data_IF_778933477033
#
_entry.id   IF_778933477033
#
_cell.length_a   1.000
_cell.length_b   1.000
_cell.length_c   1.000
_cell.angle_alpha   90.00
_cell.angle_beta   90.00
_cell.angle_gamma   90.00
#
_symmetry.space_group_name_H-M   'P 1'
#
loop_
_entity.id
_entity.type
_entity.pdbx_description
1 polymer ?
#
# COMPACT_ATOMS: atom_id res chain seq x y z
N UNK A 1 -20.27 -12.10 -1.02
CA UNK A 1 -19.07 -12.88 -1.85
C UNK A 1 -17.78 -13.65 -1.33
N UNK A 2 -18.37 -13.82 -0.23
CA UNK A 2 -17.28 -15.38 0.92
C UNK A 2 -17.25 -16.57 0.53
N UNK A 3 -18.66 -16.77 -0.13
CA UNK A 3 -19.45 -18.48 -0.37
C UNK A 3 -18.47 -18.58 -1.27
N UNK A 4 -17.92 -17.65 -2.48
CA UNK A 4 -16.99 -18.47 -4.36
C UNK A 4 -15.60 -18.50 -3.53
N UNK A 5 -15.17 -18.29 -2.65
CA UNK A 5 -13.74 -18.56 -1.71
C UNK A 5 -13.59 -19.35 -0.80
N UNK A 6 -15.00 -19.01 0.22
CA UNK A 6 -14.51 -20.26 1.57
C UNK A 6 -16.02 -20.68 1.10
N UNK A 7 -16.88 -20.91 0.43
CA UNK A 7 -17.61 -22.02 0.51
C UNK A 7 -17.20 -23.87 0.11
N UNK A 8 -18.05 -24.61 0.66
CA UNK A 8 -17.95 -26.04 -0.10
C UNK A 8 -17.52 -26.28 -0.83
N UNK A 9 -18.52 -25.19 -2.28
CA UNK A 9 -18.21 -25.54 -3.67
C UNK A 9 -16.98 -24.20 -3.65
N UNK A 10 -16.27 -23.67 -2.90
CA UNK A 10 -15.88 -22.26 -3.55
C UNK A 10 -14.62 -22.80 -3.80
N UNK A 11 -13.26 -21.70 -4.10
CA UNK A 11 -12.14 -22.13 -4.45
C UNK A 11 -11.16 -22.94 -3.99
N UNK A 12 -11.40 -22.45 -2.55
CA UNK A 12 -11.02 -23.05 -1.59
C UNK A 12 -11.10 -24.83 -0.57
N UNK A 13 -12.94 -24.70 -1.11
CA UNK A 13 -13.42 -25.93 -0.28
C UNK A 13 -13.20 -27.01 -0.51
N UNK A 14 -12.25 -27.56 -1.51
CA UNK A 14 -11.32 -29.15 -1.61
C UNK A 14 -10.45 -28.81 -0.45
N UNK A 15 -9.40 -27.47 -0.58
CA UNK A 15 -8.29 -27.76 0.56
C UNK A 15 -9.09 -27.38 1.82
N UNK A 16 -9.92 -26.76 2.58
CA UNK A 16 -10.57 -26.49 3.67
C UNK A 16 -10.99 -28.13 4.02
N UNK A 17 -11.86 -28.77 3.23
CA UNK A 17 -12.71 -29.92 3.14
C UNK A 17 -11.39 -30.97 3.55
N UNK A 18 -9.88 -31.14 3.13
CA UNK A 18 -8.90 -32.05 3.68
C UNK A 18 -8.64 -31.50 4.89
N UNK A 19 -8.80 -30.53 5.03
CA UNK A 19 -7.82 -29.50 6.32
C UNK A 19 -8.66 -30.31 7.47
N UNK A 20 -10.21 -30.49 7.53
CA UNK A 20 -11.08 -30.35 8.66
C UNK A 20 -11.46 -31.51 8.76
N UNK A 21 -11.69 -32.99 7.50
CA UNK A 21 -12.08 -34.20 7.29
C UNK A 21 -11.13 -35.06 7.71
N UNK A 22 -9.91 -34.38 6.80
CA UNK A 22 -8.94 -35.89 6.64
C UNK A 22 -8.08 -36.40 7.94
N UNK A 23 -8.50 -37.74 8.05
CA UNK A 23 -7.68 -37.97 9.55
C UNK A 23 -6.35 -37.05 9.50
N UNK A 24 -5.33 -37.74 8.78
CA UNK A 24 -3.79 -37.52 8.95
C UNK A 24 -4.18 -35.65 9.01
N UNK A 25 -4.78 -34.82 8.83
CA UNK A 25 -5.14 -33.53 9.36
C UNK A 25 -5.07 -32.96 10.19
N UNK A 26 -6.29 -33.96 10.67
CA UNK A 26 -6.87 -34.16 12.32
C UNK A 26 -5.97 -34.38 13.33
N UNK A 27 -4.91 -35.20 13.01
CA UNK A 27 -3.92 -35.84 13.96
C UNK A 27 -2.99 -34.47 14.66
N UNK A 28 -2.28 -34.02 12.96
CA UNK A 28 -1.30 -32.73 12.97
C UNK A 28 -1.75 -31.86 13.80
N UNK A 29 -2.99 -31.38 13.70
CA UNK A 29 -3.95 -30.62 14.01
C UNK A 29 -3.79 -30.65 15.71
N UNK A 30 -4.46 -31.59 16.33
CA UNK A 30 -4.46 -32.46 17.26
C UNK A 30 -2.73 -32.28 18.31
N UNK A 31 -2.12 -33.08 17.73
CA UNK A 31 -0.57 -32.76 17.83
C UNK A 31 -0.34 -31.44 18.33
N UNK A 32 -0.69 -30.20 17.49
CA UNK A 32 -0.21 -29.07 17.71
C UNK A 32 -1.10 -28.08 19.02
N UNK A 33 -1.84 -28.87 19.46
CA UNK A 33 -2.43 -28.86 20.68
C UNK A 33 -3.86 -28.25 20.17
N UNK A 34 -4.74 -28.16 19.27
CA UNK A 34 -5.94 -28.32 18.62
C UNK A 34 -6.94 -29.10 19.41
N UNK A 35 -8.33 -28.76 19.16
CA UNK A 35 -9.23 -29.72 19.62
C UNK A 35 -10.62 -29.80 18.50
N UNK A 36 -10.53 -31.20 18.34
CA UNK A 36 -11.48 -31.06 16.98
C UNK A 36 -12.77 -31.37 17.32
N UNK A 37 -14.21 -30.61 16.92
CA UNK A 37 -13.61 -30.76 15.43
C UNK A 37 -13.27 -29.54 14.87
N UNK A 38 -12.12 -29.06 13.83
CA UNK A 38 -11.86 -28.43 13.31
C UNK A 38 -12.62 -27.56 12.74
N UNK A 39 -13.33 -26.29 13.11
CA UNK A 39 -14.16 -25.93 12.73
C UNK A 39 -13.84 -25.25 11.16
N UNK A 40 -15.00 -25.23 10.32
CA UNK A 40 -15.00 -23.95 8.84
C UNK A 40 -14.78 -22.54 9.49
N UNK A 41 -13.17 -21.77 8.26
CA UNK A 41 -13.14 -20.67 8.49
C UNK A 41 -14.56 -19.70 8.13
N UNK A 42 -14.81 -18.35 9.24
CA UNK A 42 -15.57 -18.10 8.98
C UNK A 42 -14.89 -16.77 9.22
N UNK A 43 -14.45 -16.13 7.92
CA UNK A 43 -13.90 -14.78 8.00
C UNK A 43 -15.19 -14.02 8.07
N UNK A 44 -15.04 -12.74 8.87
CA UNK A 44 -16.07 -11.37 8.45
C UNK A 44 -15.09 -10.69 7.39
N UNK A 45 -15.83 -10.58 6.52
CA UNK A 45 -15.03 -9.73 5.23
C UNK A 45 -15.93 -8.66 5.13
N UNK A 46 -15.50 -7.80 4.81
CA UNK A 46 -15.75 -5.89 4.48
C UNK A 46 -15.19 -5.98 2.88
N UNK A 47 -15.97 -5.86 2.09
CA UNK A 47 -15.65 -5.28 0.88
C UNK A 47 -15.76 -3.76 0.89
N UNK A 48 -14.31 -3.20 0.42
CA UNK A 48 -14.87 -1.71 0.19
C UNK A 48 -14.63 -0.57 -0.79
N UNK A 49 -14.80 0.00 -0.88
CA UNK A 49 -15.27 0.86 -1.68
C UNK A 49 -14.41 2.66 -1.87
N UNK A 50 -13.68 3.88 -2.54
CA UNK A 50 -13.43 4.68 -2.63
C UNK A 50 -14.55 5.42 -1.74
N UNK A 51 -14.07 6.19 -0.55
CA UNK A 51 -15.26 7.05 -0.24
C UNK A 51 -15.10 6.03 1.83
N UNK A 52 -15.03 4.90 1.75
CA UNK A 52 -15.27 4.20 2.64
C UNK A 52 -14.29 4.51 3.98
N UNK A 53 -15.06 4.32 4.75
CA UNK A 53 -14.07 4.42 6.45
C UNK A 53 -14.23 3.46 7.48
N UNK A 54 -12.74 2.94 7.68
CA UNK A 54 -13.05 1.59 8.81
C UNK A 54 -12.77 2.10 10.06
N UNK A 55 -13.33 2.36 11.32
CA UNK A 55 -12.92 2.95 12.22
C UNK A 55 -12.50 1.62 13.41
N UNK A 56 -11.80 2.34 14.71
CA UNK A 56 -11.63 1.26 15.47
C UNK A 56 -10.81 2.44 16.27
N UNK A 57 -10.82 1.83 17.90
CA UNK A 57 -10.51 2.89 18.83
C UNK A 57 -9.24 3.93 19.09
N UNK A 58 -9.61 4.95 18.71
CA UNK A 58 -8.79 5.98 18.57
C UNK A 58 -8.33 6.08 16.91
N UNK A 59 -8.55 5.50 16.21
CA UNK A 59 -7.87 5.67 14.89
C UNK A 59 -8.80 5.70 13.84
N UNK A 60 -8.76 5.89 12.52
CA UNK A 60 -9.53 5.91 11.12
C UNK A 60 -8.87 5.27 9.56
N UNK A 61 -9.31 4.41 9.39
CA UNK A 61 -8.75 4.20 7.48
C UNK A 61 -9.66 4.44 6.86
N UNK A 62 -9.53 5.49 5.91
CA UNK A 62 -10.16 6.42 4.90
C UNK A 62 -9.46 5.76 3.34
N UNK A 63 -10.88 5.19 2.59
CA UNK A 63 -10.52 4.61 1.38
C UNK A 63 -10.48 5.08 0.32
N UNK A 64 -9.24 5.29 -0.62
CA UNK A 64 -8.86 6.36 -2.01
C UNK A 64 -9.07 5.55 -3.15
N UNK A 65 -9.41 6.00 -4.12
CA UNK A 65 -9.13 5.39 -5.20
C UNK A 65 -7.74 5.70 -5.83
N UNK A 66 -7.10 4.38 -5.87
CA UNK A 66 -5.92 4.52 -6.86
C UNK A 66 -5.83 4.17 -8.62
N UNK A 67 -5.01 5.00 -9.15
CA UNK A 67 -4.89 4.59 -10.79
C UNK A 67 -3.96 3.13 -10.56
N UNK A 68 -4.88 1.99 -11.49
CA UNK A 68 -3.66 1.06 -11.48
C UNK A 68 -4.54 0.13 -12.70
N UNK A 69 -4.84 -0.82 -12.94
CA UNK A 69 -5.37 -2.07 -13.60
C UNK A 69 -6.64 -1.56 -13.25
N UNK A 70 -7.41 -0.72 -13.32
CA UNK A 70 -9.19 -0.80 -13.77
C UNK A 70 -9.40 -0.52 -15.20
N UNK A 71 -10.53 -1.17 -15.94
CA UNK A 71 -11.67 -1.64 -14.96
C UNK A 71 -11.85 -3.33 -14.21
N UNK A 72 -10.62 -3.82 -14.50
CA UNK A 72 -10.35 -5.26 -14.24
C UNK A 72 -10.48 -5.43 -12.80
N UNK A 73 -9.85 -4.46 -12.28
CA UNK A 73 -9.56 -4.58 -10.49
C UNK A 73 -9.67 -3.62 -10.23
N UNK A 74 -10.18 -3.52 -8.91
CA UNK A 74 -10.76 -2.05 -7.61
C UNK A 74 -9.34 -2.08 -7.21
N UNK A 75 -8.61 -0.87 -7.64
CA UNK A 75 -7.24 -0.81 -6.27
C UNK A 75 -7.25 0.54 -5.67
N UNK A 76 -6.89 0.35 -4.50
CA UNK A 76 -7.13 1.53 -3.16
C UNK A 76 -5.73 2.22 -2.64
N UNK A 77 -5.97 3.18 -2.45
CA UNK A 77 -5.26 3.52 -1.50
C UNK A 77 -5.92 3.97 -0.04
N UNK A 78 -4.99 4.00 1.00
CA UNK A 78 -5.10 3.82 2.43
C UNK A 78 -4.90 4.70 3.26
N UNK A 79 -5.17 5.60 3.83
CA UNK A 79 -5.23 6.49 4.74
C UNK A 79 -5.25 6.38 6.15
N UNK A 80 -4.22 6.47 6.93
CA UNK A 80 -4.54 6.37 8.58
C UNK A 80 -4.61 7.29 9.01
N UNK A 81 -5.77 7.77 10.09
CA UNK A 81 -5.45 9.08 10.95
C UNK A 81 -5.28 8.59 12.41
N UNK A 82 -5.13 8.87 13.32
CA UNK A 82 -4.61 8.42 14.35
C UNK A 82 -4.41 9.73 15.41
N UNK A 83 -4.03 9.85 16.91
CA UNK A 83 -4.15 11.21 17.27
C UNK A 83 -2.06 11.50 17.81
N UNK A 84 -1.46 10.33 16.90
CA UNK A 84 -0.02 10.22 17.13
C UNK A 84 0.39 10.56 15.61
N UNK A 85 -0.25 10.96 14.59
CA UNK A 85 -0.26 11.43 13.17
C UNK A 85 -1.03 10.79 12.11
N UNK A 86 -0.78 10.93 10.62
CA UNK A 86 -1.14 10.51 10.03
C UNK A 86 -0.41 9.78 9.19
N UNK A 87 -0.69 8.66 8.20
CA UNK A 87 -0.48 7.82 7.09
C UNK A 87 -1.27 8.00 5.94
N UNK A 88 -0.38 8.00 4.57
CA UNK A 88 -1.26 7.61 3.61
C UNK A 88 -0.68 6.36 2.75
N UNK A 89 -0.84 5.16 2.67
CA UNK A 89 -0.10 4.35 1.85
C UNK A 89 -0.87 4.66 0.44
N UNK A 90 -0.10 4.83 -0.73
CA UNK A 90 -0.76 4.50 -2.44
C UNK A 90 -1.25 3.34 -2.93
N UNK A 91 -0.96 2.30 -1.78
CA UNK A 91 -0.90 0.77 -2.58
C UNK A 91 0.09 1.36 -4.45
N UNK A 92 -0.32 0.47 -4.93
CA UNK A 92 0.27 0.39 -6.41
C UNK A 92 -1.11 2.00 -6.94
N UNK A 93 -0.24 2.60 -7.35
CA UNK A 93 -0.91 3.66 -7.80
C UNK A 93 -0.32 4.42 -8.74
N UNK A 94 -0.14 4.73 -10.26
CA UNK A 94 0.59 5.42 -11.46
C UNK A 94 0.16 6.87 -11.68
N UNK A 95 0.43 7.19 -12.18
CA UNK A 95 0.19 8.88 -12.74
C UNK A 95 0.15 10.29 -11.53
N UNK A 96 0.00 11.02 -11.61
CA UNK A 96 -1.05 12.01 -10.69
C UNK A 96 -2.17 11.64 -10.80
N UNK A 97 -2.50 10.74 -10.06
CA UNK A 97 -3.99 10.38 -9.63
C UNK A 97 -4.98 11.23 -8.35
N UNK A 98 -5.67 11.73 -9.12
CA UNK A 98 -6.56 12.57 -8.30
C UNK A 98 -6.99 12.47 -6.67
N UNK A 99 -7.48 10.87 -6.78
CA UNK A 99 -7.80 10.22 -5.44
C UNK A 99 -7.10 9.82 -4.73
N UNK A 100 -5.45 9.64 -5.13
CA UNK A 100 -4.39 9.74 -4.38
C UNK A 100 -3.76 11.19 -3.77
N UNK A 101 -3.90 12.14 -4.53
CA UNK A 101 -3.77 13.38 -3.80
C UNK A 101 -4.59 14.14 -3.08
N UNK A 102 -6.07 13.23 -2.94
CA UNK A 102 -7.02 14.28 -2.45
C UNK A 102 -6.88 13.30 -1.37
N UNK A 103 -6.55 11.95 -1.39
CA UNK A 103 -6.02 10.85 0.02
C UNK A 103 -5.39 11.26 0.59
N UNK A 104 -4.04 11.57 0.45
CA UNK A 104 -2.50 12.13 1.01
C UNK A 104 -2.87 13.28 1.59
N UNK A 105 -3.76 14.08 1.43
CA UNK A 105 -4.02 15.58 1.41
C UNK A 105 -2.99 15.97 3.18
N UNK A 106 -1.94 16.33 3.25
CA UNK A 106 -1.70 17.40 4.43
C UNK A 106 -1.19 16.09 5.43
N UNK A 107 -1.10 14.95 4.86
CA UNK A 107 -0.51 14.03 5.34
C UNK A 107 0.65 14.06 6.29
N UNK A 108 0.98 13.08 7.52
CA UNK A 108 2.34 13.15 8.00
C UNK A 108 3.11 12.63 7.02
N UNK A 109 2.83 10.86 6.46
CA UNK A 109 3.55 10.56 5.47
C UNK A 109 2.92 9.42 4.43
N UNK A 110 3.28 10.09 3.24
CA UNK A 110 3.27 9.55 2.18
C UNK A 110 4.16 8.43 1.68
N UNK A 111 3.61 7.29 1.83
CA UNK A 111 4.40 5.89 1.57
C UNK A 111 3.64 6.00 -0.05
N UNK A 112 4.71 5.79 -0.76
CA UNK A 112 4.34 5.93 -2.19
C UNK A 112 4.75 5.14 -3.34
N UNK A 113 4.22 4.22 -4.21
CA UNK A 113 4.79 3.83 -5.31
C UNK A 113 5.57 4.23 -6.08
N UNK A 114 7.13 3.90 -6.38
CA UNK A 114 8.17 5.00 -7.39
C UNK A 114 8.56 3.64 -8.31
N UNK A 115 7.60 3.36 -8.82
CA UNK A 115 7.56 1.96 -10.23
C UNK A 115 8.94 1.86 -10.97
N UNK A 116 8.91 3.58 -11.70
CA UNK A 116 9.90 3.93 -12.81
C UNK A 116 10.61 4.78 -12.99
N UNK A 117 11.70 4.88 -13.45
CA UNK A 117 12.46 6.08 -13.83
C UNK A 117 11.82 7.47 -14.80
N UNK A 118 11.52 8.46 -14.90
CA UNK A 118 10.67 9.30 -15.66
C UNK A 118 11.13 9.13 -16.73
N UNK A 119 10.29 9.45 -17.89
CA UNK A 119 10.61 9.48 -19.52
C UNK A 119 10.97 8.12 -20.20
N UNK A 120 11.32 7.05 -19.21
CA UNK A 120 11.75 5.71 -19.91
C UNK A 120 10.19 4.72 -19.51
N UNK A 121 9.92 5.35 -19.12
CA UNK A 121 8.18 4.46 -19.19
C UNK A 121 8.12 3.65 -20.93
N UNK A 122 7.68 2.34 -21.14
CA UNK A 122 7.66 1.71 -22.42
C UNK A 122 6.24 2.38 -23.17
N UNK A 123 4.91 2.91 -22.27
CA UNK A 123 4.27 3.91 -22.67
C UNK A 123 3.86 4.42 -21.60
N UNK A 124 2.65 5.52 -22.13
CA UNK A 124 1.99 6.36 -21.57
C UNK A 124 0.96 5.54 -20.35
N UNK A 125 0.47 4.56 -21.12
CA UNK A 125 -0.67 3.77 -20.32
C UNK A 125 0.43 3.13 -18.88
N UNK A 126 1.56 2.80 -19.13
CA UNK A 126 2.01 2.03 -18.00
C UNK A 126 2.12 3.19 -17.30
N UNK A 127 2.94 4.61 -17.49
CA UNK A 127 3.19 5.30 -16.46
C UNK A 127 2.06 5.89 -16.08
N UNK A 128 0.48 5.66 -16.67
CA UNK A 128 -0.36 6.07 -15.53
C UNK A 128 -0.84 4.82 -14.87
N UNK A 129 -0.34 3.31 -15.06
CA UNK A 129 -1.01 2.34 -13.91
C UNK A 129 0.56 2.35 -12.70
N UNK A 130 1.66 2.49 -13.15
CA UNK A 130 2.76 2.63 -12.51
C UNK A 130 3.59 3.41 -12.09
N UNK A 131 3.01 4.95 -12.61
CA UNK A 131 4.06 5.95 -12.14
C UNK A 131 5.56 5.80 -12.11
N UNK A 132 6.05 6.75 -11.76
CA UNK A 132 7.81 7.59 -11.60
C UNK A 132 7.95 8.44 -10.73
N UNK A 133 9.18 8.52 -10.83
CA UNK A 133 9.31 10.17 -9.80
C UNK A 133 9.02 11.25 -9.71
N UNK A 134 8.90 11.54 -10.93
CA UNK A 134 8.15 13.09 -11.51
C UNK A 134 7.12 12.85 -10.92
N UNK A 135 5.92 12.12 -11.33
CA UNK A 135 4.67 11.73 -10.80
C UNK A 135 4.45 12.17 -9.40
N UNK A 136 5.56 11.04 -8.76
CA UNK A 136 5.42 10.83 -7.12
C UNK A 136 6.01 12.32 -6.56
N UNK A 137 6.76 13.06 -7.09
CA UNK A 137 7.40 14.28 -6.29
C UNK A 137 5.51 15.24 -7.10
N UNK A 138 4.97 15.46 -7.82
CA UNK A 138 4.13 16.03 -7.84
C UNK A 138 2.95 15.59 -7.14
N UNK A 139 2.46 14.43 -6.76
CA UNK A 139 1.69 13.97 -5.94
C UNK A 139 1.92 13.98 -4.31
N UNK A 140 2.87 13.87 -4.26
CA UNK A 140 3.55 14.73 -2.90
C UNK A 140 3.05 15.91 -2.58
N UNK A 141 4.12 16.71 -3.60
CA UNK A 141 3.90 18.25 -3.66
C UNK A 141 2.12 19.01 -3.62
N UNK A 142 1.62 18.07 -4.49
CA UNK A 142 -0.04 18.43 -4.25
C UNK A 142 -0.83 18.52 -3.35
N UNK A 143 -0.79 16.80 -2.71
CA UNK A 143 -1.11 16.49 -1.09
C UNK A 143 -0.52 17.85 -0.08
N UNK A 144 0.58 18.07 -0.46
CA UNK A 144 0.84 18.57 0.99
C UNK A 144 1.65 17.70 1.91
N UNK A 145 2.01 16.67 1.19
CA UNK A 145 2.26 15.55 2.32
C UNK A 145 3.83 16.42 2.80
N UNK A 146 3.93 16.17 4.46
CA UNK A 146 4.88 16.42 5.08
C UNK A 146 6.29 15.12 5.30
N UNK A 147 6.41 14.12 4.72
CA UNK A 147 7.55 13.42 4.52
C UNK A 147 6.80 12.58 3.14
N UNK A 148 7.76 12.27 2.52
CA UNK A 148 7.24 11.62 1.35
C UNK A 148 8.37 9.93 1.16
N UNK A 149 7.85 8.64 1.37
CA UNK A 149 8.81 7.77 1.58
C UNK A 149 8.33 6.61 0.09
N UNK A 150 9.65 6.79 -0.99
CA UNK A 150 9.32 6.00 -2.02
C UNK A 150 9.33 3.86 -1.86
N UNK A 151 8.70 3.85 -2.33
CA UNK A 151 8.61 2.42 -2.23
C UNK A 151 8.28 1.67 -3.57
N UNK A 152 8.26 0.29 -3.88
CA UNK A 152 8.39 -0.58 -4.96
C UNK A 152 8.73 -0.10 -6.43
N UNK A 153 10.23 -0.57 -6.04
CA UNK A 153 11.37 -0.01 -7.15
C UNK A 153 11.32 -0.91 -8.44
N UNK A 154 11.52 -0.73 -9.66
CA UNK A 154 12.05 -2.09 -10.03
C UNK A 154 13.91 -2.03 -10.23
N UNK A 155 14.50 -2.67 -10.25
CA UNK A 155 15.84 -3.28 -10.24
C UNK A 155 17.06 -1.74 -10.79
N UNK A 156 16.14 -1.68 -11.79
CA UNK A 156 16.75 -0.39 -12.65
C UNK A 156 17.06 1.18 -11.80
N UNK A 157 15.52 1.01 -11.17
CA UNK A 157 15.87 2.54 -10.33
C UNK A 157 16.45 2.08 -9.21
N UNK A 158 16.03 0.86 -8.70
CA UNK A 158 17.01 1.08 -7.55
C UNK A 158 18.81 0.43 -7.37
N UNK A 159 19.18 1.44 -8.19
CA UNK A 159 21.05 1.42 -8.65
C UNK A 159 21.56 1.98 -8.16
N UNK A 160 22.88 2.18 -7.01
CA UNK A 160 23.46 3.30 -6.46
C UNK A 160 23.70 4.55 -8.16
N UNK A 161 23.90 5.83 -7.82
CA UNK A 161 24.11 6.62 -8.87
C UNK A 161 22.25 7.31 -9.43
N UNK A 162 21.43 6.10 -9.33
CA UNK A 162 20.23 6.04 -9.97
C UNK A 162 19.25 6.80 -8.94
N UNK A 163 19.62 6.00 -7.52
CA UNK A 163 18.91 6.91 -6.15
C UNK A 163 19.23 7.79 -6.09
N UNK A 164 20.07 8.41 -6.21
CA UNK A 164 20.68 9.97 -5.62
C UNK A 164 19.97 10.88 -6.98
N UNK A 165 19.93 10.55 -8.48
CA UNK A 165 19.43 11.52 -9.35
C UNK A 165 18.39 11.10 -9.06
N UNK A 166 17.29 10.32 -8.67
CA UNK A 166 15.60 10.20 -8.52
C UNK A 166 15.54 11.27 -7.19
N UNK A 167 16.20 11.16 -6.40
CA UNK A 167 16.13 12.27 -4.87
C UNK A 167 15.90 13.74 -5.70
N UNK A 168 17.23 13.72 -6.28
CA UNK A 168 17.66 15.13 -6.59
C UNK A 168 16.22 15.45 -7.20
N UNK A 169 15.67 14.98 -8.24
CA UNK A 169 15.21 15.03 -9.48
C UNK A 169 13.49 15.53 -8.55
N UNK A 170 13.24 14.53 -7.96
CA UNK A 170 12.00 14.63 -7.02
C UNK A 170 12.05 16.12 -6.14
N UNK A 171 13.01 16.65 -5.59
CA UNK A 171 13.48 17.30 -4.91
C UNK A 171 13.28 18.72 -5.80
N UNK A 172 13.24 18.82 -6.88
CA UNK A 172 13.44 19.90 -7.54
C UNK A 172 11.60 20.22 -7.83
N UNK A 173 10.80 19.57 -7.82
CA UNK A 173 9.26 19.85 -7.30
C UNK A 173 8.76 19.65 -6.07
N UNK A 174 9.39 18.82 -5.02
CA UNK A 174 8.93 18.27 -3.97
C UNK A 174 10.25 19.05 -2.90
N UNK A 175 9.51 20.37 -1.90
CA UNK A 175 10.42 20.62 -0.78
C UNK A 175 10.40 19.73 0.16
N UNK A 176 9.46 19.16 -0.08
CA UNK A 176 9.25 18.24 1.86
C UNK A 176 10.43 17.25 1.92
N UNK A 177 10.97 16.31 3.01
CA UNK A 177 12.04 15.69 3.43
C UNK A 177 11.18 14.11 1.83
N UNK A 178 12.57 13.21 1.69
CA UNK A 178 12.09 12.48 1.03
C UNK A 178 12.81 11.13 1.36
N UNK A 179 12.70 10.14 1.77
CA UNK A 179 13.04 8.50 2.50
C UNK A 179 12.81 7.44 1.49
N UNK A 180 14.14 7.60 1.03
CA UNK A 180 14.14 5.77 0.52
C UNK A 180 13.86 4.57 1.20
N UNK A 181 12.61 3.79 1.04
CA UNK A 181 12.15 3.01 1.77
C UNK A 181 13.20 1.69 1.64
N UNK A 182 13.64 0.96 2.49
CA UNK A 182 14.13 -0.48 2.44
C UNK A 182 13.46 -1.11 3.52
N UNK A 183 13.83 -2.43 3.13
CA UNK A 183 13.42 -3.67 4.30
C UNK A 183 13.68 -3.50 5.32
N UNK A 184 12.76 -4.26 6.01
CA UNK A 184 12.87 -3.37 8.08
C UNK A 184 13.28 -2.31 8.48
N UNK A 185 12.86 -1.45 6.84
CA UNK A 185 13.31 -0.09 8.13
C UNK A 185 12.28 1.01 8.79
N UNK A 186 12.54 1.27 9.65
CA UNK A 186 11.26 2.43 10.29
C UNK A 186 11.45 3.52 10.56
N UNK A 187 10.06 3.89 9.90
CA UNK A 187 9.91 5.42 9.80
C UNK A 187 9.51 6.33 10.84
N UNK A 188 9.76 7.16 11.50
CA UNK A 188 8.78 7.76 12.38
C UNK A 188 7.63 8.69 11.43
N UNK A 189 6.40 8.62 12.42
CA UNK A 189 5.12 9.38 12.17
C UNK A 189 5.28 10.65 11.90
N UNK A 190 6.20 11.16 13.43
CA UNK A 190 6.34 12.24 13.09
C UNK A 190 7.64 12.78 12.37
N UNK A 191 7.92 13.11 11.00
CA UNK A 191 8.68 13.74 10.54
C UNK A 191 9.64 14.26 10.70
N UNK A 192 10.55 13.44 10.35
CA UNK A 192 12.45 14.23 10.95
C UNK A 192 12.39 15.73 11.50
N UNK A 193 12.91 15.81 12.58
CA UNK A 193 13.13 17.19 13.03
C UNK A 193 14.31 17.33 12.32
N UNK A 194 14.30 18.53 11.19
CA UNK A 194 15.10 19.21 10.45
C UNK A 194 16.44 19.81 11.52
N UNK A 195 17.64 19.58 11.87
CA UNK A 195 18.41 20.21 12.19
C UNK A 195 19.08 21.50 11.44
N UNK A 196 18.46 22.80 11.67
CA UNK A 196 19.06 23.95 11.05
C UNK A 196 20.40 24.00 11.35
N UNK A 197 21.27 23.63 10.71
CA UNK A 197 22.91 24.19 10.66
C UNK A 197 23.09 25.45 10.53
N UNK A 198 22.77 26.28 11.74
CA UNK A 198 23.22 27.94 12.45
C UNK A 198 24.43 28.15 11.70
#
# INVERSE_FOLDING_TARGET
MVGLPFGEAGAFGPDINARIRHQGSIDIFVARGGKPPRKWPKPEVTELRPGDKVQGNGWTVTVGAASHVQPYLECYGLRLDSAEGSICYSGDSGGVAPGIVELAKGCDVLVHMNHYFSDTEPTEIYRLVCGNHVDTAKVAQQAGARTLVLTHFLEQVDQPGVREQVIREIGRIYAGPVIWGEDLMEIPVKGPTMYKME
#
